data_IF_142034521210
#
_entry.id   IF_142034521210
#
_cell.length_a   1.000
_cell.length_b   1.000
_cell.length_c   1.000
_cell.angle_alpha   90.00
_cell.angle_beta   90.00
_cell.angle_gamma   90.00
#
_symmetry.space_group_name_H-M   'P 1'
#
loop_
_entity.id
_entity.type
_entity.pdbx_description
1 polymer ?
#
# COMPACT_ATOMS: atom_id res chain seq x y z
N UNK A 1 -11.18 17.47 13.73
CA UNK A 1 -11.09 17.23 12.44
C UNK A 1 -12.39 17.81 11.55
N UNK A 2 -12.59 18.36 10.62
CA UNK A 2 -13.26 19.06 9.81
C UNK A 2 -14.29 18.56 9.40
N UNK A 3 -16.12 18.82 9.67
CA UNK A 3 -16.81 18.03 9.22
C UNK A 3 -16.86 18.01 7.66
N UNK A 4 -16.86 16.54 7.13
CA UNK A 4 -16.93 16.67 5.62
C UNK A 4 -15.28 16.20 4.67
N UNK A 5 -14.32 15.81 5.55
CA UNK A 5 -13.21 14.91 5.12
C UNK A 5 -13.67 13.81 4.78
N UNK A 6 -14.34 13.35 3.88
CA UNK A 6 -14.40 12.13 3.27
C UNK A 6 -13.13 11.48 2.59
N UNK A 7 -12.42 10.52 3.30
CA UNK A 7 -11.02 10.20 3.20
C UNK A 7 -11.22 9.61 1.80
N UNK A 8 -10.11 10.41 1.10
CA UNK A 8 -10.26 9.59 -0.68
C UNK A 8 -10.21 8.21 -0.54
N UNK A 9 -11.66 7.81 -1.51
CA UNK A 9 -11.87 6.45 -1.43
C UNK A 9 -11.06 5.42 -2.08
N UNK A 10 -9.95 5.34 -1.39
CA UNK A 10 -8.80 4.38 -1.86
C UNK A 10 -9.36 3.20 -1.95
N UNK A 11 -9.63 2.72 -3.28
CA UNK A 11 -9.65 1.44 -3.82
C UNK A 11 -9.03 0.29 -3.37
N UNK A 12 -9.48 -0.14 -2.41
CA UNK A 12 -8.85 -1.60 -1.52
C UNK A 12 -8.36 -2.14 -3.01
N UNK A 13 -7.11 -2.86 -2.75
CA UNK A 13 -6.36 -4.09 -3.92
C UNK A 13 -6.84 -5.47 -2.90
N UNK A 14 -7.33 -5.86 -4.09
CA UNK A 14 -7.79 -7.25 -3.87
C UNK A 14 -6.79 -8.85 -4.62
N UNK A 15 -5.72 -8.15 -4.78
CA UNK A 15 -4.26 -9.00 -5.41
C UNK A 15 -4.69 -9.19 -6.93
N UNK A 16 -5.91 -8.44 -7.71
CA UNK A 16 -6.31 -9.18 -8.60
C UNK A 16 -6.45 -7.03 -8.72
N UNK A 17 -5.47 -7.39 -10.75
CA UNK A 17 -5.24 -6.33 -11.22
C UNK A 17 -4.05 -5.56 -11.58
N UNK A 18 -3.61 -4.48 -11.91
CA UNK A 18 -2.11 -3.68 -12.20
C UNK A 18 -1.16 -3.40 -10.88
N UNK A 19 -0.43 -3.62 -9.87
CA UNK A 19 0.16 -3.69 -8.27
C UNK A 19 0.66 -2.33 -8.73
N UNK A 20 1.68 -1.98 -10.01
CA UNK A 20 2.78 -0.82 -10.67
C UNK A 20 1.32 0.35 -10.70
N UNK A 21 -0.17 0.18 -11.28
CA UNK A 21 -0.42 1.28 -10.95
C UNK A 21 -1.38 2.24 -9.99
N UNK A 22 -1.38 0.30 -9.06
CA UNK A 22 -2.17 1.24 -7.45
C UNK A 22 -1.02 1.63 -6.67
N UNK A 23 0.59 1.01 -6.46
CA UNK A 23 1.23 1.70 -6.07
C UNK A 23 2.01 3.22 -6.17
N UNK A 24 1.60 3.76 -8.07
CA UNK A 24 1.77 4.95 -8.35
C UNK A 24 0.55 5.89 -8.15
N UNK A 25 -0.58 5.05 -8.20
CA UNK A 25 -1.48 6.12 -7.60
C UNK A 25 -1.66 5.93 -6.32
N UNK A 26 -1.39 5.61 -5.55
CA UNK A 26 -0.91 5.90 -3.70
C UNK A 26 -0.07 6.47 -3.66
N UNK A 27 1.17 6.51 -4.74
CA UNK A 27 2.26 7.76 -4.06
C UNK A 27 1.71 9.46 -4.55
N UNK A 28 0.81 8.91 -5.57
CA UNK A 28 0.75 10.47 -5.95
C UNK A 28 -0.16 11.46 -5.17
N UNK A 29 -0.79 10.23 -4.56
CA UNK A 29 -1.89 10.64 -3.37
C UNK A 29 -1.30 11.13 -2.31
N UNK A 30 -0.20 10.79 -2.01
CA UNK A 30 0.41 10.79 -0.32
C UNK A 30 1.39 11.69 -0.75
N UNK A 31 1.56 11.95 -1.81
CA UNK A 31 2.56 13.28 -2.30
C UNK A 31 1.86 14.35 -2.08
N UNK A 32 0.90 14.53 -2.61
CA UNK A 32 -0.61 15.74 -2.41
C UNK A 32 -0.31 15.80 -0.92
N UNK A 33 -0.25 14.92 -0.01
CA UNK A 33 -1.03 14.79 1.60
C UNK A 33 0.25 15.61 2.38
N UNK A 34 1.56 15.07 1.70
CA UNK A 34 2.88 15.52 2.26
C UNK A 34 3.58 14.46 3.31
N UNK A 35 2.60 13.21 3.45
CA UNK A 35 2.48 12.00 4.36
C UNK A 35 4.31 11.68 3.43
N UNK A 36 5.67 11.32 3.94
CA UNK A 36 6.57 10.49 3.96
C UNK A 36 6.96 9.60 4.70
N UNK A 37 7.76 8.44 4.44
CA UNK A 37 8.16 7.26 5.40
C UNK A 37 7.10 6.74 6.07
N UNK A 38 7.57 6.20 7.48
CA UNK A 38 6.61 5.45 8.07
C UNK A 38 4.84 5.30 7.31
N UNK A 39 4.73 7.05 7.88
CA UNK A 39 3.46 6.34 7.59
C UNK A 39 2.49 5.82 6.32
N UNK A 40 3.21 6.23 5.23
CA UNK A 40 3.33 5.53 3.74
C UNK A 40 2.63 3.80 3.69
N UNK A 41 3.77 3.40 4.63
CA UNK A 41 3.04 1.76 4.97
C UNK A 41 2.18 1.35 5.69
N UNK A 42 1.72 2.04 7.15
CA UNK A 42 0.78 2.26 7.69
C UNK A 42 -0.65 2.83 6.60
N UNK A 43 -0.59 3.65 6.13
CA UNK A 43 -1.26 3.76 5.49
C UNK A 43 -1.68 2.69 4.16
N UNK A 44 -0.83 2.13 3.29
CA UNK A 44 -0.81 1.00 2.15
C UNK A 44 -1.29 -0.30 2.74
N UNK A 45 -0.88 -0.47 4.23
CA UNK A 45 -1.34 -1.79 5.02
C UNK A 45 -3.11 -1.52 4.82
N UNK A 46 -3.28 -0.60 5.15
CA UNK A 46 -4.90 -0.44 5.36
C UNK A 46 -6.01 -0.28 4.02
N UNK A 47 -4.72 -0.34 3.20
CA UNK A 47 -5.65 -0.32 1.46
C UNK A 47 -5.59 -1.63 0.67
N UNK A 48 -4.44 -3.10 1.54
CA UNK A 48 -4.59 -4.07 1.27
C UNK A 48 -5.85 -4.78 1.73
N UNK A 49 -6.10 -5.94 0.94
CA UNK A 49 -7.43 -6.55 1.61
C UNK A 49 -7.39 -8.40 0.86
N UNK A 50 -7.77 -9.23 1.60
CA UNK A 50 -7.82 -10.74 1.18
C UNK A 50 -6.35 -11.25 1.01
N UNK A 51 -6.07 -11.48 -0.05
CA UNK A 51 -4.86 -12.11 -0.22
C UNK A 51 -3.65 -11.37 -0.03
N UNK A 52 -3.45 -9.76 -0.33
CA UNK A 52 -2.76 -9.29 -0.34
C UNK A 52 -2.67 -8.81 0.94
N UNK A 53 -3.76 -8.61 1.83
CA UNK A 53 -3.27 -8.60 3.08
C UNK A 53 -2.83 -9.32 4.03
N UNK A 54 -3.28 -10.48 3.79
CA UNK A 54 -2.66 -12.26 4.44
C UNK A 54 -1.34 -12.51 4.15
N UNK A 55 -0.82 -12.09 3.08
CA UNK A 55 0.51 -11.62 2.29
C UNK A 55 1.29 -11.06 3.56
N UNK A 56 0.99 -9.52 3.89
CA UNK A 56 1.44 -8.74 4.75
C UNK A 56 1.81 -9.24 6.34
N UNK A 57 0.86 -9.93 6.86
CA UNK A 57 0.98 -10.08 7.85
C UNK A 57 1.63 -11.86 7.94
N UNK A 58 1.69 -12.77 6.88
CA UNK A 58 2.89 -13.62 6.63
C UNK A 58 4.25 -13.28 7.05
N UNK A 59 4.63 -11.84 6.49
CA UNK A 59 5.86 -11.33 6.68
C UNK A 59 6.77 -11.50 7.83
N UNK A 60 8.02 -11.86 7.77
CA UNK A 60 8.35 -11.82 9.26
C UNK A 60 8.60 -10.42 9.58
N UNK A 61 8.30 -9.82 10.87
CA UNK A 61 8.65 -8.83 11.96
C UNK A 61 10.18 -8.22 12.06
N UNK A 62 9.88 -6.63 10.78
CA UNK A 62 11.27 -6.50 10.72
C UNK A 62 11.79 -6.34 9.33
N UNK A 63 10.90 -7.57 8.96
CA UNK A 63 11.04 -7.66 7.00
C UNK A 63 11.41 -6.30 6.76
N UNK A 64 10.44 -5.00 6.57
CA UNK A 64 9.58 -4.29 6.02
C UNK A 64 10.35 -2.81 6.97
N UNK A 65 11.73 -2.23 6.87
CA UNK A 65 12.01 -0.89 7.61
C UNK A 65 11.50 0.26 7.44
N UNK A 66 10.53 -0.24 6.01
CA UNK A 66 9.98 1.59 4.91
C UNK A 66 8.95 1.06 3.86
N UNK A 67 8.79 2.48 3.50
CA UNK A 67 8.06 2.25 2.34
C UNK A 67 8.91 1.66 1.27
N UNK A 68 10.12 2.01 0.59
CA UNK A 68 10.67 1.44 -0.47
C UNK A 68 11.07 -0.18 -0.19
N UNK A 69 11.10 -0.93 0.81
CA UNK A 69 11.00 -1.98 0.93
C UNK A 69 9.87 -2.87 1.02
N UNK A 70 8.59 -2.20 1.39
CA UNK A 70 7.33 -2.63 1.18
C UNK A 70 6.63 -2.60 -0.24
N UNK A 71 7.16 -1.55 -1.00
CA UNK A 71 6.51 -1.15 -2.45
C UNK A 71 7.59 -2.42 -3.30
N UNK A 72 9.11 -2.14 -2.92
CA UNK A 72 9.74 -3.77 -3.36
C UNK A 72 9.12 -5.29 -3.11
N UNK A 73 9.01 -5.73 -2.51
CA UNK A 73 8.58 -6.66 -1.34
C UNK A 73 7.15 -6.90 -2.52
N UNK A 74 6.28 -5.82 -2.16
CA UNK A 74 4.55 -6.13 -2.95
C UNK A 74 4.95 -6.38 -4.21
N UNK A 75 5.44 -5.64 -5.20
CA UNK A 75 5.85 -5.89 -6.31
C UNK A 75 6.62 -7.01 -6.96
N UNK A 76 7.28 -7.61 -6.02
CA UNK A 76 8.08 -8.61 -6.28
C UNK A 76 6.72 -10.26 -6.36
N UNK A 77 5.95 -9.84 -5.04
CA UNK A 77 5.39 -10.88 -4.77
C UNK A 77 4.02 -10.68 -5.68
N UNK A 78 3.16 -9.76 -6.40
CA UNK A 78 2.20 -9.52 -6.99
C UNK A 78 2.60 -9.27 -8.62
N UNK A 79 3.71 -9.16 -8.85
CA UNK A 79 4.22 -8.73 -10.33
C UNK A 79 4.82 -10.01 -11.03
N UNK A 80 5.62 -11.53 -9.76
CA UNK A 80 6.11 -11.89 -10.46
C UNK A 80 4.96 -13.45 -11.13
N UNK A 81 3.87 -13.46 -10.33
CA UNK A 81 2.89 -14.18 -10.85
C UNK A 81 2.05 -14.07 -12.18
N UNK A 82 3.03 -13.68 -13.51
CA UNK A 82 2.43 -13.48 -14.79
C UNK A 82 2.80 -14.50 -15.57
#
# INVERSE_FOLDING_TARGET
MPMGYQPPNFQQFDSKGYPKQHVAHFVELCNNVGTYGDHLVKQFVRLLKGNAFDWYTDLEAGSIDGWEQLEKEFLNRFYSTR
#
